data_IF_848799711626
#
_entry.id   IF_848799711626
#
_cell.length_a   1.000
_cell.length_b   1.000
_cell.length_c   1.000
_cell.angle_alpha   90.00
_cell.angle_beta   90.00
_cell.angle_gamma   90.00
#
_symmetry.space_group_name_H-M   'P 1'
#
loop_
_entity.id
_entity.type
_entity.pdbx_description
1 polymer ?
#
# COMPACT_ATOMS: atom_id res chain seq x y z
N UNK A 1 -1.83 -4.41 14.45
CA UNK A 1 -0.97 -4.94 13.50
C UNK A 1 -0.02 -5.62 14.83
N UNK A 2 0.20 -5.41 15.78
CA UNK A 2 0.80 -5.45 16.91
C UNK A 2 0.38 -7.78 17.07
N UNK A 3 -1.48 -7.51 16.70
CA UNK A 3 -1.73 -8.52 17.17
C UNK A 3 -1.26 -9.85 15.75
N UNK A 4 -0.70 -9.47 14.73
CA UNK A 4 -0.33 -10.19 13.90
C UNK A 4 1.51 -10.37 14.51
N UNK A 5 1.77 -9.41 15.34
CA UNK A 5 3.40 -9.86 15.43
C UNK A 5 4.33 -8.53 14.74
N UNK A 6 3.48 -7.40 14.11
CA UNK A 6 4.24 -6.81 13.42
C UNK A 6 4.07 -5.39 14.34
N UNK A 7 5.16 -4.94 14.73
CA UNK A 7 5.50 -3.36 15.60
C UNK A 7 5.39 -2.74 13.60
N UNK A 8 4.51 -1.28 14.22
CA UNK A 8 4.70 -0.69 13.44
C UNK A 8 4.39 1.04 14.33
N UNK A 9 4.49 1.08 15.35
CA UNK A 9 4.17 2.33 16.38
C UNK A 9 5.26 3.12 16.34
N UNK A 10 6.57 2.65 15.51
CA UNK A 10 7.65 3.41 15.48
C UNK A 10 7.97 3.93 13.80
N UNK A 11 7.05 3.24 12.98
CA UNK A 11 6.62 4.17 11.62
C UNK A 11 6.08 5.03 11.32
N UNK A 12 6.83 6.27 10.74
CA UNK A 12 5.88 7.45 10.00
C UNK A 12 5.51 7.45 8.78
N UNK A 13 4.44 8.55 8.64
CA UNK A 13 4.30 8.67 7.44
C UNK A 13 5.04 9.30 6.66
N UNK A 14 5.28 9.26 5.39
CA UNK A 14 6.37 10.24 4.34
C UNK A 14 5.30 10.27 3.18
N UNK A 15 5.89 11.81 2.92
CA UNK A 15 4.82 12.30 1.46
C UNK A 15 5.76 11.52 0.69
N UNK A 16 5.17 11.53 -0.59
CA UNK A 16 5.66 10.74 -1.82
C UNK A 16 6.49 11.62 -2.38
N UNK A 17 7.15 11.48 -2.88
CA UNK A 17 8.93 12.20 -3.57
C UNK A 17 9.12 11.50 -4.54
N UNK A 18 8.84 12.57 -5.56
CA UNK A 18 9.28 11.76 -7.41
C UNK A 18 10.64 11.37 -7.50
N UNK A 19 11.39 12.11 -6.52
CA UNK A 19 12.97 10.87 -6.78
C UNK A 19 12.92 9.31 -6.46
N UNK A 20 12.48 9.54 -5.25
CA UNK A 20 12.01 7.88 -4.52
C UNK A 20 11.23 7.30 -5.79
N UNK A 21 10.15 7.73 -5.85
CA UNK A 21 9.29 7.19 -7.40
C UNK A 21 10.04 6.83 -8.61
N UNK A 22 11.01 7.59 -8.79
CA UNK A 22 11.52 6.91 -10.10
C UNK A 22 12.79 6.07 -10.02
N UNK A 23 13.11 6.54 -8.72
CA UNK A 23 14.34 5.12 -7.92
C UNK A 23 13.51 3.75 -7.66
N UNK A 24 12.66 3.60 -7.74
CA UNK A 24 11.92 2.59 -7.18
C UNK A 24 11.29 1.65 -8.29
N UNK A 25 10.94 0.45 -8.50
CA UNK A 25 11.02 -0.79 -9.61
C UNK A 25 9.07 -0.93 -9.92
N UNK A 26 8.77 -0.71 -8.16
CA UNK A 26 7.34 -1.12 -8.39
C UNK A 26 6.89 -0.25 -7.16
N UNK A 27 5.28 0.70 -7.93
CA UNK A 27 4.53 1.32 -6.82
C UNK A 27 3.50 0.41 -6.77
N UNK A 28 2.92 0.67 -5.04
CA UNK A 28 1.47 0.10 -4.84
C UNK A 28 0.77 1.31 -4.70
N UNK A 29 -0.31 1.69 -4.92
CA UNK A 29 -1.27 2.47 -3.99
C UNK A 29 -2.69 1.94 -3.81
N UNK A 30 -3.25 2.28 -2.66
CA UNK A 30 -4.21 2.27 -2.14
C UNK A 30 -5.27 2.90 -2.43
N UNK A 31 -4.79 3.95 -2.93
CA UNK A 31 -5.72 5.06 -3.56
C UNK A 31 -6.09 5.04 -4.54
N UNK A 32 -7.36 5.61 -5.30
CA UNK A 32 -7.46 5.81 -6.58
C UNK A 32 -6.47 6.68 -7.56
N UNK A 33 -6.18 6.33 -8.62
CA UNK A 33 -5.16 7.09 -9.36
C UNK A 33 -5.55 8.31 -9.34
N UNK A 34 -6.59 9.42 -9.71
CA UNK A 34 -6.95 10.60 -9.79
C UNK A 34 -6.62 11.05 -8.07
N UNK A 35 -6.39 10.92 -7.38
CA UNK A 35 -5.75 11.33 -5.96
C UNK A 35 -4.28 11.03 -6.11
N UNK A 36 -3.58 10.52 -6.82
CA UNK A 36 -2.00 10.57 -7.05
C UNK A 36 -1.32 11.88 -7.70
N UNK A 37 -0.39 11.95 -7.39
CA UNK A 37 0.68 12.98 -8.39
C UNK A 37 0.22 12.62 -9.63
N UNK A 38 0.32 13.88 -10.53
CA UNK A 38 0.28 13.56 -12.04
C UNK A 38 1.50 12.83 -12.54
N UNK A 39 2.69 12.94 -11.90
CA UNK A 39 3.74 11.68 -12.34
C UNK A 39 3.89 10.17 -12.32
N UNK A 40 3.34 10.33 -11.08
CA UNK A 40 2.31 8.78 -11.15
C UNK A 40 1.12 8.56 -12.01
N UNK A 41 0.33 9.54 -12.01
CA UNK A 41 -0.91 8.88 -12.82
C UNK A 41 -0.78 7.82 -14.41
N UNK A 42 0.25 8.28 -14.91
CA UNK A 42 0.69 7.50 -16.13
C UNK A 42 2.22 6.57 -16.26
N UNK A 43 1.86 5.97 -14.68
CA UNK A 43 3.79 5.24 -14.72
C UNK A 43 2.90 3.98 -15.19
N UNK A 44 3.67 3.26 -15.75
CA UNK A 44 3.78 1.35 -15.92
C UNK A 44 4.16 0.89 -14.53
N UNK A 45 4.87 1.53 -13.50
CA UNK A 45 5.23 1.37 -12.56
C UNK A 45 4.34 0.77 -11.43
N UNK A 46 3.28 1.71 -11.68
CA UNK A 46 2.05 1.73 -10.81
C UNK A 46 0.99 0.58 -10.81
N UNK A 47 0.89 -0.10 -9.15
CA UNK A 47 0.06 -1.48 -9.47
C UNK A 47 -1.32 -0.45 -8.32
N UNK A 48 -2.37 -0.63 -9.09
CA UNK A 48 -3.44 -0.13 -8.17
C UNK A 48 -4.02 -1.46 -7.07
N UNK A 49 -4.50 -1.24 -5.92
CA UNK A 49 -5.11 -1.93 -5.34
C UNK A 49 -6.67 -1.13 -4.93
N UNK A 50 -7.42 -1.49 -5.05
CA UNK A 50 -9.02 -1.20 -4.60
C UNK A 50 -9.01 -1.64 -3.24
N UNK A 51 -8.46 -0.60 -2.35
CA UNK A 51 -8.68 -1.05 -0.89
C UNK A 51 -9.77 -0.22 -0.15
N UNK A 52 -10.32 -0.55 0.49
CA UNK A 52 -11.42 0.81 1.28
C UNK A 52 -10.03 1.33 2.42
N UNK A 53 -10.32 2.40 2.70
CA UNK A 53 -9.45 3.40 4.25
C UNK A 53 -9.70 3.30 5.32
N UNK A 54 -9.61 2.28 6.17
CA UNK A 54 -10.14 1.72 7.63
C UNK A 54 -10.12 2.81 8.08
N UNK A 55 -9.60 4.45 8.09
CA UNK A 55 -9.97 5.27 9.25
C UNK A 55 -11.86 5.30 9.10
N UNK A 56 -11.64 5.48 10.44
CA UNK A 56 -12.87 5.11 10.94
C UNK A 56 -14.10 4.45 10.97
N UNK A 57 -13.31 2.83 10.77
CA UNK A 57 -14.12 1.83 10.78
C UNK A 57 -14.12 1.00 12.31
N UNK A 58 -14.86 0.31 12.96
CA UNK A 58 -14.19 -0.42 13.90
C UNK A 58 -13.25 -1.75 13.98
N UNK A 59 -12.78 -2.13 15.00
CA UNK A 59 -11.88 -3.08 15.04
C UNK A 59 -11.95 -4.44 14.30
N UNK A 60 -12.94 -4.92 14.01
CA UNK A 60 -13.27 -5.96 12.78
C UNK A 60 -13.10 -5.76 11.57
N UNK A 61 -13.42 -3.88 11.29
CA UNK A 61 -13.29 -3.77 9.59
C UNK A 61 -11.64 -3.46 9.26
N UNK A 62 -11.01 -2.93 10.93
CA UNK A 62 -9.60 -2.60 10.83
C UNK A 62 -8.64 -4.03 10.44
N UNK A 63 -9.53 -5.17 11.28
CA UNK A 63 -8.69 -6.88 11.06
C UNK A 63 -8.92 -7.29 9.22
N UNK A 64 -10.46 -6.96 9.07
CA UNK A 64 -10.55 -7.57 7.46
C UNK A 64 -9.70 -6.82 6.22
N UNK A 65 -9.55 -5.19 6.46
CA UNK A 65 -8.97 -4.85 5.57
C UNK A 65 -7.20 -5.06 5.28
N UNK A 66 -6.56 -5.34 7.16
CA UNK A 66 -5.28 -6.01 7.50
C UNK A 66 -5.04 -7.26 6.96
N UNK A 67 -5.92 -7.93 6.78
CA UNK A 67 -5.84 -9.48 6.17
C UNK A 67 -6.07 -9.40 5.11
N UNK A 68 -7.07 -8.72 4.30
CA UNK A 68 -6.67 -8.02 2.52
C UNK A 68 -5.37 -7.78 2.33
N UNK A 69 -4.72 -6.91 2.87
CA UNK A 69 -3.59 -6.17 2.49
C UNK A 69 -2.36 -7.41 2.64
N UNK A 70 -2.85 -8.41 3.80
CA UNK A 70 -1.40 -9.28 4.20
C UNK A 70 -1.41 -10.02 2.68
N UNK A 71 -2.75 -10.81 2.11
CA UNK A 71 -2.74 -11.83 1.26
C UNK A 71 -2.46 -10.80 0.48
N UNK A 72 -2.34 -9.89 -0.48
CA UNK A 72 -2.08 -8.93 -1.26
C UNK A 72 -0.48 -9.02 -1.55
N UNK A 73 -0.06 -8.57 -0.66
CA UNK A 73 1.29 -8.30 -0.40
C UNK A 73 2.27 -9.52 -0.13
N UNK A 74 1.73 -11.08 0.14
CA UNK A 74 2.18 -12.03 -0.24
C UNK A 74 2.23 -12.59 -1.63
N UNK A 75 0.96 -12.29 -2.69
CA UNK A 75 1.04 -12.36 -3.72
C UNK A 75 1.89 -11.59 -4.35
N UNK A 76 2.03 -10.19 -4.50
CA UNK A 76 2.96 -9.38 -4.87
C UNK A 76 4.55 -10.38 -4.56
N UNK A 77 4.73 -10.33 -3.19
CA UNK A 77 6.55 -10.64 -3.18
C UNK A 77 6.99 -11.78 -3.92
N UNK A 78 5.80 -12.78 -4.48
CA UNK A 78 5.80 -14.13 -5.04
C UNK A 78 6.14 -13.87 -6.01
N UNK A 79 5.11 -13.04 -7.14
CA UNK A 79 6.01 -12.51 -8.44
C UNK A 79 6.56 -11.69 -8.68
N UNK A 80 7.71 -10.88 -7.89
CA UNK A 80 8.62 -10.51 -8.13
C UNK A 80 9.63 -11.42 -7.91
N UNK A 81 9.47 -12.41 -6.52
CA UNK A 81 10.88 -13.60 -6.60
C UNK A 81 10.77 -14.69 -7.47
N UNK A 82 9.86 -14.50 -8.89
CA UNK A 82 9.76 -15.55 -9.92
C UNK A 82 11.05 -15.06 -10.93
#
# INVERSE_FOLDING_TARGET
>A
MNDIGIDVSKKVSKPINKDKTDETDVIVSMVDRSKLPQYLQNSDKLILWTIEDPKNMDYEGHVKIRDMIYEKVKMLVKDLVK
#
